data_IF_043127920794
#
_entry.id   IF_043127920794
#
_cell.length_a   1.000
_cell.length_b   1.000
_cell.length_c   1.000
_cell.angle_alpha   90.00
_cell.angle_beta   90.00
_cell.angle_gamma   90.00
#
_symmetry.space_group_name_H-M   'P 1'
#
loop_
_entity.id
_entity.type
_entity.pdbx_description
1 polymer ?
#
# COMPACT_ATOMS: atom_id res chain seq x y z
N UNK A 1 22.14 6.95 11.08
CA UNK A 1 21.93 5.95 11.68
C UNK A 1 20.15 5.58 11.84
N UNK A 2 19.40 6.14 12.84
CA UNK A 2 17.76 6.11 13.30
C UNK A 2 17.21 6.26 12.24
N UNK A 3 17.17 6.88 11.20
CA UNK A 3 16.28 6.93 9.69
C UNK A 3 16.71 5.56 9.16
N UNK A 4 17.79 5.32 8.67
CA UNK A 4 17.75 3.98 8.13
C UNK A 4 17.26 2.88 8.39
N UNK A 5 17.76 2.88 9.55
CA UNK A 5 16.53 1.75 10.05
C UNK A 5 15.56 1.68 10.13
N UNK A 6 14.68 2.49 10.53
CA UNK A 6 13.55 2.97 10.22
C UNK A 6 13.01 2.62 9.15
N UNK A 7 13.46 3.14 7.93
CA UNK A 7 13.01 2.52 6.51
C UNK A 7 13.41 1.62 6.49
N UNK A 8 14.52 0.62 6.93
CA UNK A 8 14.33 -0.71 6.46
C UNK A 8 13.44 -1.98 6.76
N UNK A 9 12.98 -1.01 8.26
CA UNK A 9 12.17 -1.85 9.21
C UNK A 9 10.91 -1.87 7.99
N UNK A 10 10.22 -0.31 7.65
CA UNK A 10 9.27 -0.37 7.75
C UNK A 10 8.92 -0.56 5.74
N UNK A 11 10.11 -1.11 5.06
CA UNK A 11 10.43 -2.01 3.97
C UNK A 11 10.01 -3.35 4.41
N UNK A 12 10.66 -3.93 5.33
CA UNK A 12 10.65 -5.01 5.34
C UNK A 12 8.85 -5.92 6.43
N UNK A 13 8.96 -4.57 7.13
CA UNK A 13 7.36 -5.21 7.35
C UNK A 13 6.31 -4.98 6.62
N UNK A 14 6.29 -3.94 5.75
CA UNK A 14 5.36 -3.75 4.90
C UNK A 14 5.25 -4.73 3.48
N UNK A 15 6.34 -5.19 2.87
CA UNK A 15 6.62 -6.41 1.99
C UNK A 15 6.77 -7.98 2.55
N UNK A 16 6.88 -8.03 3.87
CA UNK A 16 6.48 -9.26 4.20
C UNK A 16 4.99 -9.33 4.49
N UNK A 17 4.26 -8.14 5.26
CA UNK A 17 2.69 -8.31 5.21
C UNK A 17 1.97 -9.14 4.34
N UNK A 18 2.21 -9.18 2.67
CA UNK A 18 1.34 -9.69 1.66
C UNK A 18 1.71 -11.67 1.70
N UNK A 19 2.69 -11.80 1.87
CA UNK A 19 3.28 -13.04 2.67
C UNK A 19 1.87 -13.89 4.00
N UNK A 20 2.09 -12.15 5.18
CA UNK A 20 1.34 -12.94 5.68
C UNK A 20 0.06 -13.32 5.71
N UNK A 21 -0.49 -12.47 4.87
CA UNK A 21 -1.94 -12.39 4.67
C UNK A 21 -2.45 -13.80 3.90
N UNK A 22 -1.25 -14.24 3.13
CA UNK A 22 -1.83 -15.66 2.43
C UNK A 22 -2.28 -16.77 3.78
N UNK A 23 -1.01 -16.58 5.22
CA UNK A 23 -1.72 -17.60 6.06
C UNK A 23 -3.07 -16.86 6.81
N UNK A 24 -3.85 -16.48 6.13
CA UNK A 24 -5.10 -16.20 6.82
C UNK A 24 -6.09 -16.77 5.66
N UNK A 25 -5.71 -16.60 4.54
CA UNK A 25 -6.98 -16.92 3.22
C UNK A 25 -7.05 -18.59 3.57
N UNK A 26 -8.59 -18.38 3.44
CA UNK A 26 -9.33 -20.17 3.42
C UNK A 26 -9.22 -20.38 4.74
N UNK A 27 -9.32 -19.65 6.00
CA UNK A 27 -9.55 -20.20 7.36
C UNK A 27 -10.88 -19.93 7.79
N UNK A 28 -10.71 -17.89 7.57
CA UNK A 28 -11.71 -17.78 8.27
C UNK A 28 -12.15 -16.21 6.98
N UNK A 29 -13.27 -16.25 6.57
CA UNK A 29 -14.11 -15.27 5.70
C UNK A 29 -13.29 -13.85 5.70
N UNK A 30 -12.74 -13.37 4.62
CA UNK A 30 -11.94 -12.36 4.47
C UNK A 30 -12.32 -10.93 5.31
N UNK A 31 -13.90 -10.70 5.50
CA UNK A 31 -14.05 -9.37 5.82
C UNK A 31 -14.06 -9.60 7.35
N UNK A 32 -13.77 -10.74 8.05
CA UNK A 32 -13.95 -11.47 9.16
C UNK A 32 -12.62 -10.99 9.40
N UNK A 33 -11.50 -11.43 8.93
CA UNK A 33 -10.19 -11.76 9.28
C UNK A 33 -9.37 -10.15 9.14
N UNK A 34 -10.13 -9.37 8.38
CA UNK A 34 -9.86 -8.26 7.81
C UNK A 34 -10.47 -7.11 9.13
N UNK A 35 -11.29 -7.51 9.86
CA UNK A 35 -11.97 -6.90 11.48
C UNK A 35 -11.18 -7.28 12.22
N UNK A 36 -10.96 -8.18 12.13
CA UNK A 36 -10.35 -8.93 13.88
C UNK A 36 -8.79 -7.61 13.51
N UNK A 37 -8.17 -7.68 12.96
CA UNK A 37 -7.19 -6.99 12.36
C UNK A 37 -6.77 -5.64 13.15
N UNK A 38 -8.08 -5.01 12.56
CA UNK A 38 -8.22 -3.57 12.36
C UNK A 38 -8.82 -3.44 13.92
N UNK A 39 -9.38 -4.58 14.76
CA UNK A 39 -10.51 -4.61 15.94
C UNK A 39 -8.91 -4.50 17.11
N UNK A 40 -7.99 -5.64 16.58
CA UNK A 40 -6.76 -5.21 17.33
C UNK A 40 -5.71 -4.01 17.27
N UNK A 41 -5.99 -3.81 16.35
CA UNK A 41 -4.80 -2.41 16.35
C UNK A 41 -5.36 -1.32 16.50
N UNK A 42 -6.56 -0.90 16.35
CA UNK A 42 -7.80 0.09 17.29
C UNK A 42 -7.33 -0.33 18.41
N UNK A 43 -7.44 -1.32 19.15
CA UNK A 43 -6.99 -1.14 20.56
C UNK A 43 -5.77 -0.66 21.43
N UNK A 44 -4.89 -1.06 20.27
CA UNK A 44 -3.39 -1.13 20.88
C UNK A 44 -2.83 0.78 20.04
N UNK A 45 -3.79 0.98 18.92
CA UNK A 45 -3.44 2.22 18.69
C UNK A 45 -4.17 3.06 19.98
N UNK A 46 -5.39 2.84 20.16
CA UNK A 46 -6.09 3.87 21.26
C UNK A 46 -5.06 3.57 22.60
N UNK A 47 -4.68 2.33 22.92
CA UNK A 47 -4.09 2.58 24.03
C UNK A 47 -2.29 3.56 24.08
N UNK A 48 -1.77 3.22 22.77
CA UNK A 48 -0.74 4.09 22.49
C UNK A 48 -1.35 5.71 22.86
N UNK A 49 -2.01 6.26 22.29
CA UNK A 49 -2.71 7.83 22.18
C UNK A 49 -3.06 7.75 23.55
N UNK A 50 -3.67 7.07 24.28
CA UNK A 50 -3.81 7.56 26.16
C UNK A 50 -2.45 7.54 26.84
N UNK A 51 -1.98 6.28 26.48
CA UNK A 51 -0.60 6.14 27.15
C UNK A 51 0.55 7.63 26.74
N UNK A 52 0.68 8.12 25.55
CA UNK A 52 1.25 9.28 25.32
C UNK A 52 0.47 10.42 25.25
N UNK A 53 -0.73 10.41 25.91
CA UNK A 53 -1.58 11.97 25.84
C UNK A 53 -1.58 12.59 24.71
N UNK A 54 -2.23 11.91 23.57
CA UNK A 54 -2.55 12.13 22.69
C UNK A 54 -3.74 13.05 22.30
N UNK A 55 -3.69 14.10 22.32
CA UNK A 55 -5.34 14.52 22.26
C UNK A 55 -6.02 14.20 20.93
N UNK A 56 -7.46 13.10 21.59
CA UNK A 56 -8.24 12.14 20.42
C UNK A 56 -9.57 13.36 20.21
N UNK A 57 -9.64 14.50 20.59
CA UNK A 57 -11.13 15.08 19.98
C UNK A 57 -10.87 15.67 18.79
N UNK A 58 -11.99 15.52 18.06
CA UNK A 58 -11.95 16.27 16.52
C UNK A 58 -13.43 16.85 16.90
N UNK A 59 -13.86 17.58 15.63
CA UNK A 59 -14.89 18.59 15.62
C UNK A 59 -15.62 16.92 14.66
N UNK A 60 -16.62 17.71 14.36
CA UNK A 60 -17.86 16.92 13.51
C UNK A 60 -17.25 16.92 12.41
N UNK A 61 -16.64 17.93 11.61
CA UNK A 61 -16.03 17.84 10.27
C UNK A 61 -15.16 17.17 9.98
N UNK A 62 -14.13 16.90 11.12
CA UNK A 62 -12.85 16.51 10.91
C UNK A 62 -13.10 14.83 11.04
N UNK A 63 -13.99 14.38 12.08
CA UNK A 63 -14.36 13.01 12.00
C UNK A 63 -15.38 12.53 10.63
N UNK A 64 -15.68 13.48 9.69
CA UNK A 64 -16.06 12.91 8.42
C UNK A 64 -15.09 12.76 7.60
N UNK A 65 -13.89 13.36 7.54
CA UNK A 65 -12.23 12.58 6.79
C UNK A 65 -12.26 11.68 6.94
N UNK A 66 -12.34 11.56 8.89
CA UNK A 66 -11.65 10.13 9.48
C UNK A 66 -12.52 9.27 8.74
N UNK A 67 -13.59 8.99 8.86
CA UNK A 67 -14.47 8.50 8.54
C UNK A 67 -14.36 8.20 6.84
N UNK A 68 -13.98 9.14 5.98
CA UNK A 68 -13.74 8.57 4.77
C UNK A 68 -12.24 7.76 4.83
N UNK A 69 -10.95 8.28 5.75
CA UNK A 69 -10.07 7.95 5.35
C UNK A 69 -10.27 6.18 5.79
N UNK A 70 -11.11 5.90 6.92
CA UNK A 70 -11.42 4.92 7.79
C UNK A 70 -12.44 3.93 6.53
N UNK A 71 -12.83 4.11 5.57
CA UNK A 71 -13.96 3.30 4.71
C UNK A 71 -12.78 3.06 3.17
N UNK A 72 -12.17 3.93 3.11
CA UNK A 72 -11.07 3.70 2.33
C UNK A 72 -9.74 2.73 2.25
N UNK A 73 -9.07 3.55 3.52
CA UNK A 73 -7.53 2.81 3.79
C UNK A 73 -7.94 1.70 5.22
N UNK A 74 -8.97 1.96 5.75
CA UNK A 74 -8.48 0.97 6.78
C UNK A 74 -9.94 -0.19 7.06
N UNK A 75 -11.02 -0.14 5.46
CA UNK A 75 -12.19 -1.26 5.43
C UNK A 75 -11.68 -1.49 4.23
N UNK A 76 -12.16 -1.23 2.71
CA UNK A 76 -12.87 -1.44 1.73
C UNK A 76 -11.24 -1.91 1.28
N UNK A 77 -10.12 -1.07 0.82
CA UNK A 77 -8.80 -1.34 0.58
C UNK A 77 -8.51 -2.94 1.07
N UNK A 78 -8.53 -3.02 1.96
CA UNK A 78 -7.84 -3.97 2.70
C UNK A 78 -8.73 -5.32 2.58
N UNK A 79 -10.20 -5.38 2.55
CA UNK A 79 -10.97 -6.48 1.89
C UNK A 79 -10.81 -6.97 1.06
N UNK A 80 -10.61 -5.57 -0.56
CA UNK A 80 -9.97 -6.25 -1.78
C UNK A 80 -8.91 -6.50 -1.58
N UNK A 81 -7.78 -6.00 -1.50
CA UNK A 81 -6.25 -6.74 -0.88
C UNK A 81 -6.38 -8.07 -1.10
N UNK A 82 -7.49 -8.42 0.14
CA UNK A 82 -7.32 -9.84 0.65
C UNK A 82 -7.78 -10.82 -0.73
N UNK A 83 -9.16 -10.18 -0.93
CA UNK A 83 -9.40 -10.75 -2.20
C UNK A 83 -8.85 -11.09 -3.24
N UNK A 84 -8.04 -10.26 -3.72
CA UNK A 84 -6.96 -10.28 -4.30
C UNK A 84 -5.90 -11.40 -4.73
N UNK A 85 -5.84 -11.53 -3.29
CA UNK A 85 -4.45 -13.10 -2.95
C UNK A 85 -5.23 -14.23 -3.15
N UNK A 86 -6.13 -14.19 -2.76
CA UNK A 86 -7.05 -15.64 -3.30
C UNK A 86 -7.20 -15.95 -4.55
N UNK A 87 -6.65 -15.04 -5.72
CA UNK A 87 -6.10 -15.40 -7.01
C UNK A 87 -4.86 -15.14 -7.73
N UNK A 88 -3.97 -14.16 -6.82
CA UNK A 88 -2.43 -14.00 -7.37
C UNK A 88 -1.59 -14.29 -5.87
N UNK A 89 -0.25 -14.96 -6.13
CA UNK A 89 0.82 -14.84 -5.17
C UNK A 89 0.89 -13.23 -4.80
N UNK A 90 1.73 -13.34 -3.50
CA UNK A 90 2.04 -12.47 -2.67
C UNK A 90 2.81 -11.69 -3.85
N UNK A 91 3.76 -11.40 -4.56
CA UNK A 91 4.59 -10.99 -5.31
C UNK A 91 3.48 -10.43 -6.69
N UNK A 92 2.69 -11.24 -7.38
CA UNK A 92 2.14 -10.70 -8.15
C UNK A 92 1.08 -9.40 -7.72
N UNK A 93 0.43 -9.95 -6.50
CA UNK A 93 -0.52 -8.42 -5.55
C UNK A 93 0.20 -7.41 -5.71
N UNK A 94 1.77 -7.31 -4.67
CA UNK A 94 2.52 -6.51 -4.24
C UNK A 94 2.62 -5.35 -5.67
N UNK A 95 3.41 -6.07 -6.11
CA UNK A 95 4.12 -5.88 -7.52
C UNK A 95 2.56 -4.73 -8.40
N UNK A 96 1.43 -4.84 -8.36
CA UNK A 96 0.35 -4.57 -9.36
C UNK A 96 -0.10 -3.62 -7.97
N UNK A 97 -0.14 -3.72 -6.72
CA UNK A 97 -0.41 -2.83 -5.84
C UNK A 97 0.38 -1.26 -5.70
N UNK A 98 1.59 -1.60 -6.57
CA UNK A 98 2.75 -0.51 -6.32
C UNK A 98 2.60 0.76 -7.24
N UNK A 99 1.20 0.23 -8.07
CA UNK A 99 0.67 1.35 -8.77
C UNK A 99 0.23 2.34 -8.05
N UNK A 100 -0.58 1.94 -7.17
CA UNK A 100 -1.21 3.37 -6.37
C UNK A 100 -0.34 4.40 -6.11
N UNK A 101 1.47 4.53 -6.26
CA UNK A 101 2.43 5.80 -6.36
C UNK A 101 1.81 6.42 -7.44
N UNK A 102 1.30 5.81 -8.28
CA UNK A 102 0.99 6.96 -10.08
C UNK A 102 -0.99 7.20 -9.65
N UNK A 103 -1.63 6.46 -9.14
CA UNK A 103 -3.07 7.03 -8.85
C UNK A 103 -2.87 7.74 -7.70
N UNK A 104 -1.95 7.82 -6.65
CA UNK A 104 -1.68 9.39 -5.33
C UNK A 104 -1.55 10.15 -6.30
N UNK A 105 -0.56 10.31 -7.35
CA UNK A 105 -0.13 11.55 -8.01
C UNK A 105 -1.13 12.23 -8.67
N UNK A 106 -1.96 11.07 -9.66
CA UNK A 106 -3.18 12.20 -10.40
C UNK A 106 -4.29 12.40 -9.24
N UNK A 107 -4.85 11.89 -8.44
CA UNK A 107 -5.74 11.71 -7.25
C UNK A 107 -5.43 13.06 -6.89
N UNK A 108 -3.76 13.57 -6.55
CA UNK A 108 -3.27 14.62 -5.69
C UNK A 108 -3.66 15.58 -6.66
N UNK A 109 -3.17 15.62 -7.87
CA UNK A 109 -3.85 16.61 -9.08
C UNK A 109 -4.97 17.15 -9.25
N UNK A 110 -5.93 15.94 -9.06
CA UNK A 110 -7.55 16.07 -8.87
C UNK A 110 -7.66 17.24 -7.75
N UNK A 111 -7.59 16.41 -6.76
CA UNK A 111 -8.28 16.95 -5.29
C UNK A 111 -7.67 18.05 -5.18
N UNK A 112 -5.97 18.36 -5.39
CA UNK A 112 -5.13 19.39 -4.75
C UNK A 112 -5.13 20.45 -5.76
N UNK A 113 -4.94 20.07 -7.29
CA UNK A 113 -4.00 20.70 -8.35
C UNK A 113 -2.99 20.64 -8.47
N UNK A 114 -2.36 19.75 -7.66
CA UNK A 114 -0.75 19.63 -7.98
C UNK A 114 -0.56 19.13 -8.96
N UNK A 115 1.15 19.68 -9.82
CA UNK A 115 1.23 19.58 -10.90
C UNK A 115 1.84 18.19 -11.43
N UNK A 116 1.22 17.81 -12.52
CA UNK A 116 1.70 16.43 -13.06
C UNK A 116 3.33 16.93 -14.11
N UNK A 117 4.45 15.90 -13.51
CA UNK A 117 5.67 16.25 -14.07
C UNK A 117 5.93 14.86 -15.44
N UNK A 118 6.67 15.43 -16.31
CA UNK A 118 7.17 14.77 -17.46
C UNK A 118 7.72 13.00 -17.25
N UNK A 119 8.26 13.20 -16.13
CA UNK A 119 8.54 11.91 -15.56
C UNK A 119 7.84 11.18 -14.88
N UNK A 120 6.58 11.73 -14.44
CA UNK A 120 5.40 10.38 -14.15
C UNK A 120 4.76 9.64 -15.48
N UNK A 121 4.65 10.83 -16.30
CA UNK A 121 4.32 9.85 -17.74
C UNK A 121 5.35 9.03 -18.34
N UNK A 122 6.07 9.18 -18.02
CA UNK A 122 7.60 8.29 -18.64
C UNK A 122 7.01 6.99 -17.41
N UNK A 123 7.47 7.19 -16.13
CA UNK A 123 7.31 5.99 -15.18
C UNK A 123 5.75 5.68 -15.28
N UNK A 124 4.80 5.99 -15.51
CA UNK A 124 3.33 5.61 -16.01
C UNK A 124 3.40 4.93 -17.01
N UNK A 125 3.99 5.00 -17.59
CA UNK A 125 4.24 4.15 -19.27
C UNK A 125 4.89 2.90 -19.00
N UNK A 126 6.14 2.77 -18.09
CA UNK A 126 6.59 1.70 -17.59
C UNK A 126 6.19 0.65 -16.71
N UNK A 127 5.13 1.58 -16.03
CA UNK A 127 4.20 1.04 -15.14
C UNK A 127 3.60 0.20 -15.90
N UNK A 128 2.36 0.52 -17.23
CA UNK A 128 1.93 -0.37 -17.63
C UNK A 128 2.07 -1.34 -18.39
N UNK A 129 3.57 -1.11 -19.30
CA UNK A 129 4.34 -1.88 -19.68
C UNK A 129 4.43 -3.48 -19.01
N UNK A 130 5.08 -2.44 -17.98
CA UNK A 130 5.59 -3.68 -16.52
C UNK A 130 4.30 -4.98 -16.66
N UNK A 131 3.13 -4.02 -15.85
CA UNK A 131 2.28 -4.95 -15.57
C UNK A 131 1.61 -6.03 -16.96
N UNK A 132 1.64 -5.56 -18.02
CA UNK A 132 1.12 -6.24 -18.95
C UNK A 132 2.29 -7.29 -19.09
N UNK A 133 3.79 -7.08 -19.28
CA UNK A 133 4.63 -7.93 -19.19
C UNK A 133 4.50 -9.41 -17.92
N UNK A 134 4.17 -8.59 -16.84
CA UNK A 134 3.63 -9.40 -15.71
C UNK A 134 3.17 -10.29 -15.82
N UNK A 135 1.60 -10.27 -16.37
CA UNK A 135 0.56 -10.93 -16.42
C UNK A 135 0.46 -11.24 -17.96
N UNK A 136 1.56 -11.15 -18.88
CA UNK A 136 1.05 -11.64 -20.51
C UNK A 136 1.27 -12.83 -20.74
N UNK A 137 1.43 -13.95 -19.30
CA UNK A 137 0.92 -15.47 -19.84
C UNK A 137 -0.99 -15.05 -19.85
N UNK A 138 -1.36 -15.20 -18.84
CA UNK A 138 -2.63 -14.95 -18.90
C UNK A 138 -3.41 -13.72 -19.67
N UNK A 139 -2.79 -12.66 -20.16
CA UNK A 139 -3.53 -12.11 -21.14
C UNK A 139 -3.82 -13.16 -22.68
N UNK A 140 -2.32 -13.75 -23.03
CA UNK A 140 -2.04 -14.34 -23.92
C UNK A 140 -2.89 -15.38 -24.27
N UNK A 141 -3.06 -16.19 -23.39
CA UNK A 141 -4.37 -16.91 -23.58
C UNK A 141 -5.89 -17.02 -23.57
N UNK A 142 -5.74 -15.51 -23.61
CA UNK A 142 -7.12 -14.85 -24.05
C UNK A 142 -8.75 -15.51 -23.62
N UNK A 143 -8.91 -16.43 -22.36
CA UNK A 143 -9.96 -16.33 -22.12
C UNK A 143 -10.54 -15.81 -21.30
N UNK A 144 -11.66 -14.98 -21.84
CA UNK A 144 -12.19 -14.48 -20.49
C UNK A 144 -12.96 -15.09 -19.21
N UNK A 145 -12.15 -14.74 -18.38
CA UNK A 145 -12.52 -15.86 -16.99
C UNK A 145 -11.20 -16.43 -16.15
N UNK A 146 -10.16 -15.68 -16.80
CA UNK A 146 -9.02 -16.38 -15.87
C UNK A 146 -8.78 -15.78 -14.47
N UNK A 147 -8.88 -16.92 -13.66
CA UNK A 147 -8.57 -15.87 -12.37
C UNK A 147 -7.57 -14.88 -12.10
N UNK A 148 -6.26 -14.95 -12.37
CA UNK A 148 -5.56 -14.19 -12.26
C UNK A 148 -5.88 -13.12 -12.85
N UNK A 149 -6.57 -12.93 -14.37
CA UNK A 149 -7.26 -11.45 -14.54
C UNK A 149 -8.21 -10.59 -13.52
N UNK A 150 -9.25 -11.66 -12.90
CA UNK A 150 -9.78 -11.01 -11.80
C UNK A 150 -9.06 -10.79 -10.32
N UNK A 151 -8.02 -11.02 -9.96
CA UNK A 151 -6.95 -11.03 -9.01
C UNK A 151 -6.16 -9.83 -9.21
N UNK A 152 -5.87 -9.87 -10.92
CA UNK A 152 -5.95 -7.89 -11.24
C UNK A 152 -6.45 -7.26 -10.95
N UNK A 153 -7.53 -7.24 -11.44
CA UNK A 153 -8.66 -6.28 -11.46
C UNK A 153 -8.83 -5.96 -10.10
N UNK A 154 -8.97 -6.84 -8.98
CA UNK A 154 -9.22 -6.22 -7.71
C UNK A 154 -8.19 -5.78 -6.87
N UNK A 155 -6.71 -6.06 -7.16
CA UNK A 155 -5.40 -5.67 -7.02
C UNK A 155 -5.37 -4.30 -7.19
N UNK A 156 -6.31 -3.67 -8.44
CA UNK A 156 -5.78 -2.11 -8.97
C UNK A 156 -7.14 -1.77 -8.39
N UNK A 157 -8.35 -1.87 -8.68
CA UNK A 157 -9.10 -1.41 -7.51
C UNK A 157 -8.37 -1.16 -6.10
N UNK A 158 -7.77 -2.06 -5.84
CA UNK A 158 -7.91 -1.85 -4.39
C UNK A 158 -6.76 -0.48 -3.96
N UNK A 159 -5.87 -0.46 -4.96
CA UNK A 159 -4.67 0.41 -4.84
C UNK A 159 -5.51 1.67 -5.30
N UNK A 160 -6.32 1.51 -6.36
CA UNK A 160 -7.27 3.17 -6.37
C UNK A 160 -7.80 3.49 -5.43
N UNK A 161 -8.62 2.67 -4.97
CA UNK A 161 -9.11 2.94 -3.19
C UNK A 161 -8.44 3.31 -2.25
N UNK A 162 -7.18 2.80 -2.21
CA UNK A 162 -6.07 3.27 -1.28
C UNK A 162 -5.69 4.80 -1.82
N UNK A 163 -5.48 4.97 -3.06
CA UNK A 163 -4.68 6.02 -3.23
C UNK A 163 -6.26 7.53 -2.68
N UNK A 164 -7.61 7.10 -2.84
CA UNK A 164 -8.73 7.77 -2.76
C UNK A 164 -8.55 8.23 -1.36
N UNK A 165 -8.34 7.07 -0.23
CA UNK A 165 -8.62 7.13 1.13
C UNK A 165 -7.12 7.80 1.56
N UNK A 166 -5.87 7.99 0.77
CA UNK A 166 -4.74 8.41 1.17
C UNK A 166 -4.80 10.68 0.71
N UNK A 167 -6.19 10.86 -0.15
CA UNK A 167 -6.49 12.12 0.06
C UNK A 167 -7.03 12.71 0.57
N UNK A 168 -7.80 11.91 1.94
CA UNK A 168 -8.13 12.08 2.98
C UNK A 168 -7.08 12.32 4.20
N UNK A 169 -6.31 11.50 4.41
CA UNK A 169 -5.01 11.63 4.96
C UNK A 169 -4.40 12.79 4.63
N UNK A 170 -3.66 13.09 3.46
CA UNK A 170 -3.30 14.43 2.88
C UNK A 170 -4.28 15.55 3.43
N UNK A 171 -5.57 15.81 3.27
CA UNK A 171 -6.50 16.60 4.05
C UNK A 171 -6.21 16.83 5.28
N UNK A 172 -6.16 15.75 5.94
CA UNK A 172 -6.05 15.74 7.52
C UNK A 172 -4.81 16.21 7.83
N UNK A 173 -3.96 15.70 7.24
CA UNK A 173 -2.40 16.55 7.63
C UNK A 173 -2.56 17.65 7.32
N UNK A 174 -2.66 18.29 6.25
CA UNK A 174 -3.21 19.48 5.89
C UNK A 174 -3.87 20.45 7.04
N UNK A 175 -4.89 20.18 7.81
CA UNK A 175 -5.59 20.15 8.41
C UNK A 175 -5.14 20.28 10.60
N UNK A 176 -3.61 19.67 10.34
CA UNK A 176 -2.53 19.76 11.25
C UNK A 176 -2.93 18.94 12.41
N UNK A 177 -3.72 17.58 11.72
CA UNK A 177 -4.63 16.87 12.91
C UNK A 177 -3.58 16.05 13.46
N UNK A 178 -3.47 15.84 14.25
CA UNK A 178 -2.69 14.18 14.71
C UNK A 178 -2.79 13.27 14.23
N UNK A 179 -1.70 12.75 13.73
CA UNK A 179 -1.83 11.27 12.96
C UNK A 179 -1.93 10.07 13.62
N UNK A 180 -1.68 10.23 15.28
CA UNK A 180 -1.66 8.44 16.24
C UNK A 180 -3.24 9.11 16.04
N UNK A 181 -3.94 10.08 16.87
CA UNK A 181 -5.32 10.12 17.11
C UNK A 181 -6.09 10.14 15.26
N UNK A 182 -5.50 10.38 14.53
CA UNK A 182 -6.43 10.11 13.52
C UNK A 182 -6.55 8.14 12.94
N UNK A 183 -5.84 7.70 12.63
CA UNK A 183 -5.41 6.44 12.85
C UNK A 183 -6.29 5.57 13.76
N UNK A 184 -5.99 5.87 15.26
CA UNK A 184 -6.74 5.00 16.12
C UNK A 184 -8.27 5.15 15.93
N UNK A 185 -8.76 6.54 15.80
CA UNK A 185 -9.94 6.76 14.99
C UNK A 185 -10.38 6.20 13.63
N UNK A 186 -9.67 5.94 12.70
CA UNK A 186 -9.84 5.51 11.87
C UNK A 186 -9.74 3.94 11.03
N UNK A 187 -8.73 3.24 12.24
CA UNK A 187 -8.93 1.83 12.54
C UNK A 187 -10.09 1.37 13.71
N UNK A 188 -10.64 2.27 14.38
CA UNK A 188 -11.72 1.97 15.17
C UNK A 188 -13.28 1.95 13.92
N UNK A 189 -13.20 3.15 13.61
CA UNK A 189 -14.39 3.29 12.59
C UNK A 189 -14.30 2.08 10.99
N UNK A 190 -12.88 1.43 11.02
CA UNK A 190 -12.78 0.60 9.80
C UNK A 190 -13.09 -0.78 9.92
N UNK A 191 -12.48 -0.98 11.83
CA UNK A 191 -13.23 -2.34 12.36
C UNK A 191 -14.94 -2.47 12.39
N UNK A 192 -15.64 -0.88 12.81
CA UNK A 192 -16.92 -1.40 12.85
C UNK A 192 -17.34 -1.59 11.85
N UNK A 193 -16.91 -0.50 10.36
CA UNK A 193 -17.87 -0.74 8.79
C UNK A 193 -17.41 -2.41 8.91
N UNK A 194 -16.12 -3.06 8.95
CA UNK A 194 -15.58 -4.15 8.54
C UNK A 194 -16.97 -5.29 8.87
N UNK A 195 -16.89 -4.98 10.59
CA UNK A 195 -18.54 -5.30 11.05
C UNK A 195 -19.36 -5.86 10.91
N UNK A 196 -19.91 -4.84 10.26
CA UNK A 196 -21.29 -4.04 9.96
C UNK A 196 -21.24 -5.03 8.08
N UNK A 197 -19.94 -4.98 7.49
CA UNK A 197 -19.63 -6.10 6.34
C UNK A 197 -20.24 -7.08 6.69
N UNK A 198 -19.61 -7.60 7.84
CA UNK A 198 -19.99 -8.99 7.83
C UNK A 198 -21.15 -9.64 8.33
N UNK A 199 -21.92 -8.70 9.03
CA UNK A 199 -23.05 -8.82 9.60
C UNK A 199 -24.77 -8.48 8.71
N UNK A 200 -24.14 -7.94 8.05
CA UNK A 200 -25.24 -7.34 6.51
C UNK A 200 -24.73 -8.25 4.98
N UNK A 201 -23.64 -9.07 5.03
CA UNK A 201 -23.63 -9.89 4.20
C UNK A 201 -23.51 -11.69 4.03
N UNK A 202 -23.19 -12.86 3.41
CA UNK A 202 -23.29 -14.25 3.91
C UNK A 202 -21.84 -14.72 4.59
N UNK A 203 -21.35 -13.26 4.47
CA UNK A 203 -20.18 -14.04 5.62
C UNK A 203 -20.17 -14.10 6.98
N UNK A 204 -18.91 -15.34 7.63
CA UNK A 204 -19.52 -15.24 8.92
C UNK A 204 -18.30 -15.08 9.84
N UNK A 205 -18.59 -14.79 10.82
CA UNK A 205 -17.80 -14.75 12.08
C UNK A 205 -16.76 -15.94 12.42
N UNK A 206 -16.14 -16.35 11.61
CA UNK A 206 -15.27 -17.55 12.53
C UNK A 206 -14.27 -17.30 12.59
N UNK A 207 -13.32 -18.17 13.64
CA UNK A 207 -12.18 -18.14 14.16
C UNK A 207 -11.25 -19.16 13.86
N UNK A 208 -10.26 -19.18 13.24
CA UNK A 208 -9.23 -20.44 13.17
C UNK A 208 -8.12 -20.48 14.33
N UNK A 209 -8.30 -21.36 15.21
CA UNK A 209 -6.65 -21.51 16.10
C UNK A 209 -5.89 -21.99 15.57
N UNK A 210 -5.58 -22.13 14.44
CA UNK A 210 -4.37 -22.40 13.95
C UNK A 210 -3.11 -21.62 14.71
N UNK A 211 -2.33 -21.51 14.87
CA UNK A 211 -0.84 -21.13 14.73
C UNK A 211 -0.74 -20.37 13.76
N UNK A 212 -0.93 -20.12 12.62
CA UNK A 212 0.01 -19.72 11.67
C UNK A 212 -1.46 -18.73 11.15
N UNK A 213 -2.65 -18.12 11.27
CA UNK A 213 -3.57 -18.01 11.28
C UNK A 213 -3.58 -17.03 12.55
N UNK A 214 -3.09 -17.28 13.80
CA UNK A 214 -3.43 -16.64 14.76
C UNK A 214 -1.76 -15.67 14.68
N UNK A 215 -1.03 -16.27 14.78
CA UNK A 215 0.52 -16.07 14.60
C UNK A 215 0.35 -14.73 13.46
N UNK A 216 -0.29 -15.25 12.05
CA UNK A 216 -0.07 -13.90 10.97
C UNK A 216 -1.25 -12.46 11.49
N UNK A 217 -2.44 -12.88 12.06
CA UNK A 217 -3.15 -12.01 12.54
C UNK A 217 -2.50 -11.26 13.66
N UNK A 218 -1.73 -11.61 14.53
CA UNK A 218 -0.89 -10.78 15.32
C UNK A 218 -0.33 -10.09 14.66
N UNK A 219 0.36 -10.63 13.95
CA UNK A 219 1.97 -9.87 13.14
C UNK A 219 1.39 -8.98 12.23
N UNK A 220 0.32 -8.97 11.28
CA UNK A 220 -0.62 -8.12 10.75
C UNK A 220 -1.18 -7.24 11.43
N UNK A 221 -1.80 -7.14 12.57
CA UNK A 221 -2.01 -6.38 13.64
C UNK A 221 -0.92 -4.94 14.36
N UNK A 222 -0.18 -6.16 14.51
CA UNK A 222 0.76 -4.91 15.29
C UNK A 222 1.74 -4.67 14.82
N UNK A 223 2.45 -5.71 13.99
CA UNK A 223 3.73 -4.82 13.00
C UNK A 223 3.40 -4.42 11.69
N UNK A 224 2.64 -5.13 10.78
CA UNK A 224 2.27 -4.71 9.73
C UNK A 224 1.31 -3.68 9.64
N UNK A 225 0.40 -3.30 10.99
CA UNK A 225 -0.37 -1.73 11.07
C UNK A 225 0.32 -0.81 11.74
N UNK A 226 0.02 -1.17 13.15
CA UNK A 226 0.72 -0.16 14.43
C UNK A 226 2.01 -0.12 14.19
N UNK A 227 3.07 -0.72 13.85
CA UNK A 227 4.25 -0.25 13.77
C UNK A 227 5.06 0.34 12.81
N UNK A 228 4.04 -0.32 11.74
CA UNK A 228 4.47 0.03 10.57
C UNK A 228 4.08 1.40 9.98
N UNK A 229 2.90 1.88 10.79
CA UNK A 229 2.45 3.51 10.36
C UNK A 229 3.07 3.96 11.43
N UNK A 230 3.40 3.70 12.66
CA UNK A 230 4.19 4.60 13.10
C UNK A 230 5.73 4.94 12.90
N UNK A 231 6.60 4.02 12.23
CA UNK A 231 7.60 4.11 11.98
C UNK A 231 7.71 4.94 10.44
N UNK A 232 6.78 4.63 9.49
CA UNK A 232 6.57 5.48 8.85
C UNK A 232 6.17 6.61 8.75
N UNK A 233 5.13 7.32 9.91
CA UNK A 233 5.04 8.98 10.08
C UNK A 233 6.51 9.41 10.82
N UNK A 234 7.19 8.60 11.60
CA UNK A 234 8.84 9.21 11.92
C UNK A 234 9.37 9.37 10.66
N UNK A 235 9.66 8.51 9.71
CA UNK A 235 10.39 8.44 8.65
C UNK A 235 9.59 10.00 7.51
N UNK A 236 8.15 9.97 7.57
CA UNK A 236 8.09 11.61 7.02
C UNK A 236 8.19 12.83 7.73
N UNK A 237 8.02 12.75 9.01
CA UNK A 237 8.50 13.58 9.95
C UNK A 237 10.15 14.11 9.68
N UNK A 238 10.97 13.09 9.61
CA UNK A 238 12.26 13.13 9.50
C UNK A 238 13.24 13.62 7.93
N UNK A 239 12.72 12.54 7.18
CA UNK A 239 12.87 12.94 5.97
C UNK A 239 12.09 13.86 4.90
N UNK A 240 11.11 13.71 5.26
CA UNK A 240 10.06 14.27 3.94
C UNK A 240 9.04 13.35 3.79
N UNK A 241 8.76 13.61 2.95
CA UNK A 241 7.48 12.18 2.21
C UNK A 241 7.99 11.94 0.83
N UNK A 242 8.61 13.07 0.08
CA UNK A 242 9.28 12.56 -0.79
C UNK A 242 10.19 11.52 -0.84
N UNK A 243 11.49 11.26 0.25
CA UNK A 243 11.78 10.09 0.56
C UNK A 243 11.42 9.04 0.96
N UNK A 244 10.67 9.25 2.04
CA UNK A 244 9.40 8.00 2.45
C UNK A 244 8.51 7.35 1.78
N UNK A 245 8.44 8.06 0.60
CA UNK A 245 7.46 7.45 -0.76
C UNK A 245 8.34 6.22 -0.94
N UNK A 246 9.88 6.33 -1.05
CA UNK A 246 10.36 5.09 -2.11
C UNK A 246 10.44 3.57 -1.27
N UNK A 247 9.74 4.10 -0.03
CA UNK A 247 9.44 2.72 0.66
C UNK A 247 8.54 1.95 -0.38
N UNK A 248 7.14 2.30 -0.50
CA UNK A 248 6.71 2.38 -2.19
C UNK A 248 6.98 1.03 -3.13
N UNK A 249 7.97 2.03 -3.07
CA UNK A 249 9.03 1.24 -4.43
C UNK A 249 9.61 -0.49 -3.83
N UNK A 250 10.15 -0.45 -2.77
CA UNK A 250 11.03 -1.06 -1.92
C UNK A 250 10.19 -2.45 -1.61
N UNK A 251 9.08 -2.16 -0.76
CA UNK A 251 8.21 -3.17 -0.81
C UNK A 251 7.66 -4.58 -1.09
N UNK A 252 7.39 -4.14 -2.56
CA UNK A 252 7.68 -5.00 -3.70
C UNK A 252 8.22 -6.43 -3.65
N UNK A 253 9.92 -6.01 -3.45
CA UNK A 253 11.20 -6.61 -3.64
C UNK A 253 11.15 -7.55 -2.39
N UNK A 254 10.62 -7.03 -1.46
CA UNK A 254 10.85 -8.11 0.22
C UNK A 254 9.42 -9.20 -0.28
N UNK A 255 8.55 -8.66 -1.65
CA UNK A 255 7.38 -9.43 -0.89
C UNK A 255 7.72 -10.59 -1.91
N UNK A 256 8.59 -10.27 -3.41
CA UNK A 256 8.80 -11.32 -4.04
C UNK A 256 9.85 -12.18 -4.12
N UNK A 257 10.56 -11.67 -3.15
CA UNK A 257 11.65 -12.76 -2.43
C UNK A 257 10.92 -13.40 -1.10
N UNK A 258 10.00 -13.19 -0.85
CA UNK A 258 9.53 -14.19 0.28
C UNK A 258 8.59 -14.75 -0.82
N UNK A 259 7.91 -14.41 -1.68
CA UNK A 259 7.32 -15.11 -2.25
C UNK A 259 7.78 -16.41 -3.01
N UNK A 260 8.73 -15.86 -3.28
CA UNK A 260 9.77 -17.13 -3.91
C UNK A 260 10.20 -18.02 -3.27
N UNK A 261 10.60 -17.75 -1.96
CA UNK A 261 11.09 -18.83 -0.66
C UNK A 261 9.83 -19.93 -0.71
N UNK A 262 9.05 -19.31 -0.21
CA UNK A 262 7.62 -19.46 0.69
C UNK A 262 5.99 -19.68 -0.35
N UNK A 263 6.17 -19.57 -1.07
CA UNK A 263 4.77 -19.77 -2.47
C UNK A 263 4.97 -20.60 -3.89
N UNK A 264 6.13 -20.60 -3.81
CA UNK A 264 6.34 -21.34 -4.77
C UNK A 264 6.64 -20.44 -6.69
N UNK A 265 6.66 -19.21 -6.02
CA UNK A 265 6.88 -17.97 -6.99
C UNK A 265 7.83 -19.09 -8.49
N UNK A 266 7.09 -18.75 -9.30
CA UNK A 266 8.27 -19.08 -10.57
C UNK A 266 8.45 -17.37 -11.27
N UNK A 267 9.73 -17.53 -11.44
CA UNK A 267 10.40 -16.19 -12.44
C UNK A 267 10.37 -16.85 -13.51
N UNK A 268 9.32 -16.53 -14.41
CA UNK A 268 9.35 -16.59 -16.17
C UNK A 268 10.28 -15.56 -16.31
N UNK A 269 10.64 -15.02 -17.46
CA UNK A 269 11.25 -13.98 -18.23
C UNK A 269 9.90 -12.57 -18.30
N UNK A 270 8.83 -12.87 -18.44
CA UNK A 270 8.08 -12.16 -18.63
C UNK A 270 7.57 -11.43 -17.27
N UNK A 271 8.08 -12.31 -16.04
CA UNK A 271 7.35 -12.04 -14.49
C UNK A 271 8.92 -11.01 -14.61
N UNK A 272 10.14 -11.68 -14.72
CA UNK A 272 11.05 -10.71 -14.29
C UNK A 272 11.20 -9.08 -15.24
N UNK A 273 11.06 -9.16 -16.27
CA UNK A 273 10.76 -7.90 -17.55
C UNK A 273 9.86 -6.75 -16.64
N UNK A 274 8.38 -7.45 -16.11
CA UNK A 274 7.58 -6.93 -15.53
C UNK A 274 8.05 -6.37 -14.11
N UNK A 275 8.12 -6.98 -13.28
CA UNK A 275 9.04 -6.41 -12.22
C UNK A 275 10.12 -5.55 -12.24
N UNK A 276 10.86 -6.05 -13.03
CA UNK A 276 11.93 -4.43 -13.51
C UNK A 276 11.48 -3.41 -13.89
N UNK A 277 10.34 -3.41 -14.88
CA UNK A 277 9.85 -2.16 -15.57
C UNK A 277 9.01 -1.10 -14.33
N UNK A 278 7.96 -1.93 -13.71
CA UNK A 278 7.51 -1.52 -12.47
C UNK A 278 8.32 -0.57 -11.47
N UNK A 279 9.64 -1.65 -11.10
CA UNK A 279 10.20 -1.02 -9.99
C UNK A 279 10.98 0.52 -11.25
N UNK A 280 11.19 0.25 -12.06
CA UNK A 280 12.09 1.54 -12.45
C UNK A 280 11.23 2.58 -12.88
N UNK A 281 10.02 2.10 -13.36
CA UNK A 281 8.60 3.30 -13.22
C UNK A 281 8.27 3.90 -12.40
N UNK A 282 8.24 3.40 -11.10
CA UNK A 282 8.22 3.98 -9.78
C UNK A 282 9.51 4.48 -9.16
N UNK A 283 10.66 4.24 -9.57
CA UNK A 283 11.74 4.79 -9.19
C UNK A 283 12.31 6.33 -9.98
N UNK A 284 11.47 6.15 -11.12
CA UNK A 284 11.79 7.40 -12.19
C UNK A 284 10.50 8.45 -11.53
N UNK A 285 9.76 8.14 -11.21
CA UNK A 285 8.24 8.85 -10.65
C UNK A 285 9.36 9.87 -9.56
N UNK A 286 9.44 9.01 -8.78
CA UNK A 286 10.38 9.65 -7.13
C UNK A 286 11.77 10.20 -7.39
N UNK A 287 12.30 9.76 -8.58
CA UNK A 287 13.84 10.25 -8.39
C UNK A 287 13.88 11.91 -8.80
N UNK A 288 14.72 12.57 -7.72
CA UNK A 288 14.72 13.94 -7.69
C UNK A 288 14.81 14.51 -9.02
N UNK A 289 14.21 15.32 -9.58
CA UNK A 289 14.33 16.45 -10.72
C UNK A 289 15.87 16.59 -11.23
N UNK A 290 16.57 17.06 -10.46
CA UNK A 290 18.42 17.44 -10.84
C UNK A 290 19.01 15.92 -10.78
N UNK A 291 18.42 14.59 -10.44
CA UNK A 291 19.11 14.17 -11.07
C UNK A 291 19.45 13.37 -12.43
N UNK A 292 17.82 12.99 -12.94
CA UNK A 292 17.37 12.85 -14.19
C UNK A 292 18.17 14.20 -15.42
N UNK A 293 18.44 15.64 -14.60
CA UNK A 293 18.88 16.78 -15.28
C UNK A 293 20.67 16.35 -15.70
N UNK A 294 21.43 15.09 -14.86
CA UNK A 294 22.59 15.04 -15.11
C UNK A 294 23.06 14.26 -16.20
N UNK A 295 21.69 13.02 -16.29
CA UNK A 295 21.53 11.95 -17.00
C UNK A 295 21.15 12.63 -18.52
N UNK A 296 20.56 13.76 -18.66
CA UNK A 296 20.23 14.59 -19.85
C UNK A 296 21.40 15.24 -20.83
N UNK A 297 22.41 14.23 -21.21
CA UNK A 297 23.74 14.66 -22.06
C UNK A 297 23.06 15.80 -22.97
N UNK A 298 22.88 17.15 -22.14
CA UNK A 298 23.48 18.45 -23.16
C UNK A 298 24.63 18.47 -23.76
N UNK A 299 25.18 18.82 -24.38
CA UNK A 299 26.70 18.93 -24.95
C UNK A 299 27.28 20.62 -24.56
N UNK A 300 28.11 20.62 -23.60
CA UNK A 300 28.61 22.02 -23.65
C UNK A 300 29.01 22.57 -24.78
N UNK A 301 27.96 23.15 -25.33
CA UNK A 301 28.46 24.22 -26.30
C UNK A 301 29.17 25.16 -25.84
N UNK A 302 30.79 25.22 -26.45
CA UNK A 302 31.82 25.94 -25.79
C UNK A 302 31.79 27.04 -25.99
N UNK A 303 31.63 28.04 -24.71
CA UNK A 303 31.70 29.05 -25.38
C UNK A 303 33.35 29.66 -25.55
N UNK A 304 33.14 30.07 -27.17
CA UNK A 304 34.36 30.81 -27.46
C UNK A 304 34.17 32.26 -27.77
N UNK A 305 35.31 32.29 -26.37
CA UNK A 305 36.16 33.78 -26.31
C UNK A 305 36.05 34.52 -27.78
N UNK A 306 35.82 35.65 -27.72
CA UNK A 306 35.97 36.62 -28.74
C UNK A 306 35.95 38.08 -27.87
#
# INVERSE_FOLDING_TARGET
>A
MKNTLLYIATVLIWGSTWLAIEFQLGEVDVPASVAYRFMIAAVLMWGYCFWAKVPMTFSVANHFFILVLAIFNFSINYAVVYSSQQYLSSAMASIAFSTMLLMNIVNTRIFFGTKITAKTYIGALLGIFGITALFWDDLSVAVAGSESLLGLSLVISAALIASLGNMASVRNSRAKMNIFAVNAWGMLYGAIILTLIVIVSDAQFGFSMQPSYIGSLLYLAIFGTVIAFATYYDLLNDMGPEKASYVIVLFPVVAVVLSSIFEDFIWTTNTFIGFALVLLGNAIILAPSETLRRFSLKPRVGRNSR
#
